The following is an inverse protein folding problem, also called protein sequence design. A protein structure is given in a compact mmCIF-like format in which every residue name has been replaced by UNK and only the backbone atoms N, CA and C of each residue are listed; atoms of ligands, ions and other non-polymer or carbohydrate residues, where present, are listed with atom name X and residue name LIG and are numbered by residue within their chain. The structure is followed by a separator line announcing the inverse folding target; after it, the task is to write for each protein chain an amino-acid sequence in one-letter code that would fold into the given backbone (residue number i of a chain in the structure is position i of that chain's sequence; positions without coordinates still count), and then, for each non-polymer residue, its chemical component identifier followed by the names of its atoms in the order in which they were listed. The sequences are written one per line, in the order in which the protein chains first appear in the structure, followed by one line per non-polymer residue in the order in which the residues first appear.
data_IF_070423397748
#
_entry.id   IF_070423397748
#
_cell.length_a   1.000
_cell.length_b   1.000
_cell.length_c   1.000
_cell.angle_alpha   90.00
_cell.angle_beta   90.00
_cell.angle_gamma   90.00
#
_symmetry.space_group_name_H-M   'P 1'
#
loop_
_entity.id
_entity.type
_entity.pdbx_description
1 polymer ?
#
# COMPACT_ATOMS: atom_id res chain seq x y z
N UNK A 1 26.35 -1.31 -18.53
CA UNK A 1 25.34 -0.74 -19.17
C UNK A 1 23.97 -0.42 -18.39
N UNK A 2 23.46 0.66 -17.87
CA UNK A 2 21.99 0.67 -16.81
C UNK A 2 20.78 -0.88 -17.73
N UNK A 3 20.51 -1.11 -16.96
CA UNK A 3 19.61 -2.70 -17.30
C UNK A 3 17.90 -1.38 -17.35
N UNK A 4 18.39 -0.25 -17.54
CA UNK A 4 16.65 0.63 -17.00
C UNK A 4 15.68 0.21 -18.07
N UNK A 5 14.16 -0.07 -17.74
CA UNK A 5 13.55 -0.51 -18.61
C UNK A 5 12.20 0.62 -18.65
N UNK A 6 11.42 0.69 -19.38
CA UNK A 6 10.07 1.54 -19.43
C UNK A 6 8.94 0.59 -18.94
N UNK A 7 8.37 0.81 -18.05
CA UNK A 7 7.71 0.19 -17.66
C UNK A 7 6.18 0.81 -16.84
N UNK A 8 5.16 0.30 -17.23
CA UNK A 8 3.96 0.36 -16.09
C UNK A 8 3.64 0.49 -15.18
N UNK A 9 2.97 1.20 -14.37
CA UNK A 9 3.02 0.70 -12.72
C UNK A 9 2.48 -0.35 -12.60
N UNK A 10 1.68 -0.98 -13.24
CA UNK A 10 1.16 -2.34 -12.67
C UNK A 10 2.00 -3.64 -13.33
N UNK A 11 2.76 -3.48 -14.00
CA UNK A 11 4.29 -3.77 -14.79
C UNK A 11 4.99 -3.94 -13.71
N UNK A 12 5.42 -2.85 -13.08
CA UNK A 12 6.83 -2.53 -11.88
C UNK A 12 5.83 -3.23 -11.03
N UNK A 13 5.42 -3.24 -10.52
CA UNK A 13 4.34 -4.02 -9.23
C UNK A 13 4.39 -5.35 -9.40
N UNK A 14 4.48 -6.32 -10.57
CA UNK A 14 4.47 -7.59 -10.98
C UNK A 14 6.38 -7.80 -10.89
N UNK A 15 6.61 -6.60 -11.47
CA UNK A 15 7.99 -7.26 -11.58
C UNK A 15 9.03 -7.16 -10.22
N UNK A 16 8.38 -6.32 -9.16
CA UNK A 16 8.48 -5.46 -7.76
C UNK A 16 8.20 -7.51 -6.94
N UNK A 17 7.05 -7.85 -7.31
CA UNK A 17 6.66 -8.94 -6.38
C UNK A 17 7.87 -10.20 -7.44
N UNK A 18 7.52 -10.14 -8.30
CA UNK A 18 9.13 -11.46 -8.73
C UNK A 18 10.59 -11.14 -8.04
N UNK A 19 10.58 -10.13 -8.00
CA UNK A 19 12.07 -9.53 -7.59
C UNK A 19 12.32 -10.00 -5.90
N UNK A 20 11.04 -9.94 -5.32
CA UNK A 20 10.95 -10.51 -3.84
C UNK A 20 10.54 -11.76 -3.24
N UNK A 21 10.14 -12.84 -4.83
CA UNK A 21 10.40 -13.82 -4.60
C UNK A 21 9.06 -14.75 -3.96
N UNK A 22 8.23 -13.84 -4.83
CA UNK A 22 6.65 -14.40 -4.57
C UNK A 22 6.61 -15.71 -5.21
N UNK A 23 5.76 -16.69 -4.68
CA UNK A 23 5.65 -17.82 -5.24
C UNK A 23 4.28 -18.56 -5.70
N UNK A 24 3.13 -17.40 -5.50
CA UNK A 24 1.79 -17.50 -5.33
C UNK A 24 1.28 -16.25 -5.76
N UNK A 25 0.45 -15.84 -6.67
CA UNK A 25 -0.24 -14.58 -6.73
C UNK A 25 -1.63 -15.08 -7.38
N UNK A 26 -2.91 -14.57 -6.72
CA UNK A 26 -4.24 -14.69 -6.91
C UNK A 26 -5.00 -13.35 -7.45
N UNK A 27 -6.41 -13.29 -8.14
CA UNK A 27 -6.83 -11.99 -8.01
C UNK A 27 -8.04 -12.62 -9.10
N UNK A 28 -8.76 -11.59 -9.15
CA UNK A 28 -9.84 -11.41 -10.38
C UNK A 28 -9.80 -10.12 -10.79
N UNK A 29 -10.17 -10.17 -12.08
CA UNK A 29 -10.19 -9.18 -12.99
C UNK A 29 -11.01 -8.11 -12.40
N UNK A 30 -10.11 -6.54 -12.73
CA UNK A 30 -10.76 -5.72 -12.94
C UNK A 30 -9.99 -4.48 -12.62
N UNK A 31 -10.08 -3.69 -13.98
CA UNK A 31 -9.37 -2.00 -14.15
C UNK A 31 -9.54 -1.86 -12.84
N UNK A 32 -8.61 -1.07 -12.64
CA UNK A 32 -7.01 -0.82 -13.02
C UNK A 32 -6.18 -2.05 -12.79
N UNK A 33 -6.28 -2.94 -11.85
CA UNK A 33 -5.58 -3.56 -11.04
C UNK A 33 -4.98 -5.08 -11.87
N UNK A 34 -5.89 -5.12 -13.20
CA UNK A 34 -5.87 -6.65 -14.49
C UNK A 34 -4.48 -6.79 -14.59
N UNK A 35 -3.64 -5.82 -15.08
CA UNK A 35 -2.26 -6.16 -15.44
C UNK A 35 -1.19 -6.04 -14.88
N UNK A 36 -1.44 -6.53 -13.44
CA UNK A 36 -0.40 -7.12 -12.40
C UNK A 36 -0.48 -8.34 -12.35
N UNK A 37 -1.54 -9.01 -12.68
CA UNK A 37 -1.85 -10.33 -12.36
C UNK A 37 -1.18 -10.51 -14.06
N UNK A 38 -1.66 -10.24 -15.09
CA UNK A 38 -0.87 -10.54 -16.14
C UNK A 38 0.39 -10.69 -16.24
N UNK A 39 0.66 -9.31 -16.00
CA UNK A 39 2.60 -9.32 -15.69
C UNK A 39 3.05 -10.76 -14.86
N UNK A 40 2.63 -10.51 -14.01
CA UNK A 40 3.21 -11.55 -12.47
C UNK A 40 3.25 -12.91 -13.57
N UNK A 41 2.06 -13.32 -14.08
CA UNK A 41 1.72 -14.32 -14.63
C UNK A 41 3.12 -15.37 -16.52
N UNK A 42 3.65 -14.19 -16.53
CA UNK A 42 4.78 -14.03 -17.62
C UNK A 42 5.94 -14.99 -17.01
N UNK A 43 5.98 -14.69 -15.47
CA UNK A 43 7.18 -15.66 -14.94
C UNK A 43 7.19 -16.93 -14.23
N UNK A 44 8.09 -18.19 -14.94
CA UNK A 44 7.12 -19.47 -14.90
C UNK A 44 7.12 -19.82 -13.38
N UNK A 45 8.30 -19.51 -12.28
CA UNK A 45 8.59 -19.10 -11.15
C UNK A 45 7.77 -19.11 -10.17
N UNK A 46 6.64 -18.41 -10.55
CA UNK A 46 5.06 -18.10 -10.09
C UNK A 46 4.38 -18.64 -10.72
N UNK A 47 3.08 -19.25 -9.30
CA UNK A 47 1.92 -19.81 -9.53
C UNK A 47 1.16 -18.54 -9.59
N UNK A 48 0.47 -17.98 -10.50
CA UNK A 48 -0.57 -17.44 -10.79
C UNK A 48 -1.85 -17.55 -11.47
N UNK A 49 -2.65 -17.27 -10.93
CA UNK A 49 -4.48 -17.98 -11.36
C UNK A 49 -5.11 -16.79 -11.37
N UNK A 50 -6.24 -16.95 -11.98
CA UNK A 50 -7.24 -15.93 -11.83
C UNK A 50 -8.32 -17.26 -10.96
N UNK A 51 -9.02 -16.33 -9.75
CA UNK A 51 -9.79 -17.33 -9.14
C UNK A 51 -11.56 -16.63 -9.29
N UNK A 52 -12.13 -17.30 -8.84
CA UNK A 52 -13.98 -16.80 -9.10
C UNK A 52 -14.28 -15.92 -8.31
N UNK A 53 -13.75 -14.99 -7.55
CA UNK A 53 -13.31 -13.57 -7.07
C UNK A 53 -12.59 -13.55 -6.17
N UNK A 54 -12.49 -12.41 -5.81
CA UNK A 54 -11.28 -11.49 -4.96
C UNK A 54 -11.42 -12.40 -3.66
N UNK A 55 -12.50 -12.67 -2.74
CA UNK A 55 -12.45 -13.43 -1.74
C UNK A 55 -11.57 -14.50 -1.85
N UNK A 56 -11.64 -15.44 -2.70
CA UNK A 56 -11.46 -16.78 -3.48
C UNK A 56 -9.69 -16.27 -3.52
N UNK A 57 -9.42 -15.04 -4.38
CA UNK A 57 -8.21 -14.86 -4.88
C UNK A 57 -7.81 -14.70 -2.99
N UNK A 58 -8.15 -13.93 -2.27
CA UNK A 58 -7.34 -13.35 -0.90
C UNK A 58 -7.11 -14.46 0.08
N UNK A 59 -8.47 -15.81 -0.29
CA UNK A 59 -7.71 -16.83 0.65
C UNK A 59 -6.76 -17.59 0.43
N UNK A 60 -6.59 -17.94 -1.26
CA UNK A 60 -5.78 -18.69 -1.83
C UNK A 60 -4.30 -17.93 -1.47
N UNK A 61 -4.34 -16.62 -1.53
CA UNK A 61 -3.10 -15.71 -1.08
C UNK A 61 -2.85 -16.16 0.36
N UNK A 62 -3.64 -15.56 1.43
CA UNK A 62 -3.87 -15.93 2.83
C UNK A 62 -3.08 -17.35 2.95
N UNK A 63 -3.54 -18.70 2.53
CA UNK A 63 -3.07 -19.80 2.58
C UNK A 63 -1.97 -20.17 2.02
N UNK A 64 -1.80 -19.70 1.28
CA UNK A 64 0.20 -19.84 0.87
C UNK A 64 0.89 -18.87 1.86
N UNK A 65 0.18 -17.58 2.06
CA UNK A 65 1.39 -17.10 3.61
C UNK A 65 1.61 -17.73 4.67
N UNK A 66 0.04 -18.34 4.85
CA UNK A 66 0.51 -19.70 6.11
C UNK A 66 1.39 -20.12 6.26
N UNK A 67 1.23 -21.03 4.76
CA UNK A 67 2.36 -22.17 4.46
C UNK A 67 3.87 -21.85 4.18
N UNK A 68 3.80 -20.55 4.96
CA UNK A 68 5.33 -19.65 4.72
C UNK A 68 5.81 -19.25 3.51
N UNK A 69 5.19 -19.05 2.30
CA UNK A 69 5.48 -18.94 1.05
C UNK A 69 5.29 -17.11 1.20
N UNK A 70 6.12 -16.18 0.53
CA UNK A 70 5.60 -15.12 0.13
C UNK A 70 4.31 -14.75 -1.13
N UNK A 71 3.24 -14.42 -0.96
CA UNK A 71 1.92 -14.70 -1.71
C UNK A 71 1.47 -12.84 -1.83
N UNK A 72 0.59 -12.89 -2.82
CA UNK A 72 0.47 -11.74 -3.30
C UNK A 72 -0.64 -11.74 -3.85
N UNK A 73 -2.39 -11.00 -3.39
CA UNK A 73 -4.17 -10.65 -3.96
C UNK A 73 -3.80 -9.61 -4.80
N UNK A 74 -3.96 -9.75 -6.03
CA UNK A 74 -4.71 -8.25 -6.87
C UNK A 74 -6.04 -8.17 -6.95
N UNK A 75 -6.56 -6.76 -6.70
CA UNK A 75 -7.93 -6.20 -7.20
C UNK A 75 -8.02 -4.87 -7.03
N UNK A 76 -9.22 -4.49 -7.87
CA UNK A 76 -9.50 -2.96 -7.60
C UNK A 76 -10.11 -3.28 -6.11
N UNK A 77 -10.81 -1.89 -5.79
CA UNK A 77 -11.02 -1.33 -4.55
C UNK A 77 -12.72 -1.64 -4.01
N UNK A 78 -13.63 -2.11 -5.43
CA UNK A 78 -14.88 -2.78 -4.94
C UNK A 78 -14.73 -4.10 -5.21
N UNK A 79 -13.36 -4.70 -5.35
CA UNK A 79 -13.11 -6.54 -5.41
C UNK A 79 -12.92 -6.15 -3.78
N UNK A 80 -11.95 -5.16 -3.41
CA UNK A 80 -12.01 -4.82 -1.87
C UNK A 80 -13.09 -5.03 -0.73
N UNK A 81 -13.94 -4.83 -0.92
CA UNK A 81 -15.20 -5.20 -0.29
C UNK A 81 -15.61 -6.26 -0.73
N UNK A 82 -15.09 -7.17 -1.56
CA UNK A 82 -15.64 -8.71 -1.69
C UNK A 82 -14.37 -9.94 -0.70
N UNK A 83 -13.40 -8.88 -1.16
CA UNK A 83 -12.39 -9.83 0.21
C UNK A 83 -12.29 -9.21 1.50
N UNK A 84 -12.58 -8.09 2.31
CA UNK A 84 -13.00 -7.40 3.11
C UNK A 84 -12.87 -8.71 4.22
N UNK A 85 -13.39 -9.86 4.39
CA UNK A 85 -13.84 -10.91 5.54
C UNK A 85 -12.72 -11.69 5.34
N UNK A 86 -11.89 -11.95 4.77
CA UNK A 86 -10.49 -12.49 5.00
C UNK A 86 -9.15 -11.52 5.47
N UNK A 87 -9.84 -10.18 4.73
CA UNK A 87 -8.54 -9.68 5.15
C UNK A 87 -9.00 -8.75 6.34
N UNK A 88 -9.91 -8.68 6.89
CA UNK A 88 -10.08 -8.64 8.75
C UNK A 88 -9.68 -9.81 8.92
N UNK A 89 -10.04 -11.15 8.98
CA UNK A 89 -9.78 -11.81 9.70
C UNK A 89 -7.98 -12.34 9.70
N UNK A 90 -7.50 -11.96 8.63
CA UNK A 90 -6.21 -12.01 8.64
C UNK A 90 -5.48 -10.67 9.32
N UNK A 91 -5.74 -9.62 9.60
CA UNK A 91 -5.16 -8.45 10.34
C UNK A 91 -5.25 -9.49 11.35
N UNK A 92 -5.90 -10.31 12.10
CA UNK A 92 -6.02 -10.63 13.54
C UNK A 92 -5.01 -11.83 13.76
N UNK A 93 -5.02 -13.15 12.76
CA UNK A 93 -4.36 -14.26 12.48
C UNK A 93 -3.10 -13.61 12.02
N UNK A 94 -2.62 -12.90 11.33
CA UNK A 94 -0.72 -12.52 11.11
C UNK A 94 -0.67 -13.42 9.83
N UNK A 95 0.37 -13.39 9.59
CA UNK A 95 0.79 -14.02 8.64
C UNK A 95 2.21 -15.18 8.73
N UNK A 96 2.80 -15.91 7.73
CA UNK A 96 3.59 -16.44 7.75
C UNK A 96 4.89 -15.89 6.91
N UNK A 97 4.61 -16.43 5.88
CA UNK A 97 4.99 -15.85 4.36
C UNK A 97 4.38 -13.80 4.74
N UNK A 98 4.94 -13.31 4.02
CA UNK A 98 5.18 -12.12 3.47
C UNK A 98 3.64 -11.87 2.72
N UNK A 99 2.61 -11.09 2.83
CA UNK A 99 1.25 -11.26 1.90
C UNK A 99 1.25 -9.19 1.73
N UNK A 100 0.85 -9.68 0.34
CA UNK A 100 0.64 -7.83 -0.17
C UNK A 100 -0.96 -8.12 -0.56
N UNK A 101 -1.28 -7.06 -0.56
CA UNK A 101 -2.53 -7.15 -0.86
C UNK A 101 -2.58 -5.68 -2.19
N UNK A 102 -2.67 -6.01 -3.07
CA UNK A 102 -2.50 -4.95 -4.54
C UNK A 102 -3.85 -4.47 -4.85
N UNK A 103 -4.20 -3.34 -4.32
CA UNK A 103 -5.47 -2.66 -4.78
C UNK A 103 -5.89 -1.35 -5.42
N UNK A 104 -5.75 -1.31 -6.61
CA UNK A 104 -5.91 -0.25 -7.61
C UNK A 104 -7.35 0.67 -7.53
N UNK A 105 -7.41 1.70 -7.02
CA UNK A 105 -8.75 2.94 -6.53
C UNK A 105 -9.12 3.59 -8.67
N UNK A 106 -9.94 3.43 -8.23
CA UNK A 106 -10.41 4.39 -9.64
C UNK A 106 -10.90 5.71 -9.21
N UNK A 107 -10.18 6.69 -9.21
CA UNK A 107 -10.60 7.84 -9.12
C UNK A 107 -11.17 8.45 -10.65
N UNK A 108 -12.59 9.16 -10.22
CA UNK A 108 -13.25 9.61 -11.66
C UNK A 108 -13.92 8.05 -11.92
N UNK A 109 -14.20 7.34 -11.73
CA UNK A 109 -14.83 5.96 -12.49
C UNK A 109 -14.70 5.59 -13.35
N UNK A 110 -13.25 5.54 -14.25
CA UNK A 110 -13.15 5.21 -15.44
C UNK A 110 -13.61 4.10 -15.79
N UNK A 111 -13.89 2.82 -15.15
CA UNK A 111 -14.40 1.51 -15.34
C UNK A 111 -14.96 0.80 -13.81
N UNK A 112 -15.50 1.85 -13.04
CA UNK A 112 -16.38 1.23 -11.50
C UNK A 112 -17.48 1.64 -11.59
N UNK A 113 -18.53 1.38 -11.00
CA UNK A 113 -19.68 1.37 -10.50
C UNK A 113 -19.86 2.27 -9.35
N UNK A 114 -19.09 2.67 -8.61
CA UNK A 114 -18.75 3.96 -7.26
C UNK A 114 -17.22 4.35 -7.86
N UNK A 115 -16.91 5.23 -6.62
CA UNK A 115 -15.74 5.89 -6.11
C UNK A 115 -15.49 5.36 -4.72
N UNK A 116 -14.44 4.73 -4.40
CA UNK A 116 -14.11 4.71 -3.01
C UNK A 116 -12.39 4.79 -2.78
N UNK A 117 -12.44 4.77 -1.55
CA UNK A 117 -10.96 5.07 -1.06
C UNK A 117 -10.90 3.62 -0.08
N UNK A 118 -10.09 3.10 -0.68
CA UNK A 118 -9.06 1.96 -0.40
C UNK A 118 -8.34 2.30 1.29
N UNK A 119 -7.99 3.75 1.21
CA UNK A 119 -7.17 3.72 2.77
C UNK A 119 -8.39 4.01 4.20
N UNK A 120 -9.62 3.90 3.71
CA UNK A 120 -10.53 4.38 4.60
C UNK A 120 -10.96 2.37 4.87
N UNK A 121 -10.92 1.54 4.51
CA UNK A 121 -10.83 0.37 4.33
C UNK A 121 -9.92 -0.29 5.19
N UNK A 122 -8.78 0.25 4.82
CA UNK A 122 -7.33 -0.52 5.35
C UNK A 122 -7.71 -0.15 6.61
N UNK A 123 -7.84 1.11 7.40
CA UNK A 123 -7.80 2.09 8.50
C UNK A 123 -8.92 1.14 9.33
N UNK A 124 -10.08 0.90 8.86
CA UNK A 124 -11.32 -0.05 9.78
C UNK A 124 -10.55 -1.75 9.50
N UNK A 125 -9.68 -2.19 8.65
CA UNK A 125 -8.84 -3.53 8.97
C UNK A 125 -8.00 -3.58 10.07
N UNK A 126 -7.23 -1.96 10.06
CA UNK A 126 -5.91 -2.00 11.07
C UNK A 126 -4.92 -2.56 10.67
N UNK A 127 -4.68 -2.72 8.80
CA UNK A 127 -3.60 -3.08 8.48
C UNK A 127 -2.87 -2.01 7.54
N UNK A 128 -1.78 -2.29 7.39
CA UNK A 128 -0.54 -0.87 6.67
C UNK A 128 -0.91 -0.69 5.27
N UNK A 129 -0.83 0.90 4.86
CA UNK A 129 -1.15 1.24 3.59
C UNK A 129 0.21 1.68 2.87
N UNK A 130 0.81 1.07 2.08
CA UNK A 130 1.96 1.46 1.10
C UNK A 130 0.97 2.40 0.02
N UNK A 131 1.89 3.59 -0.26
CA UNK A 131 1.21 4.41 -1.85
C UNK A 131 3.02 4.81 -2.57
N UNK A 132 2.89 4.08 -3.67
CA UNK A 132 4.20 4.51 -4.69
C UNK A 132 3.78 5.46 -5.48
N UNK A 133 4.53 6.26 -6.14
CA UNK A 133 4.44 7.48 -6.79
C UNK A 133 4.50 7.79 -8.39
N UNK A 134 5.08 6.67 -8.44
CA UNK A 134 6.08 6.43 -10.06
C UNK A 134 6.15 4.65 -9.95
N UNK A 135 6.52 4.47 -11.09
CA UNK A 135 6.70 2.99 -11.27
C UNK A 135 8.02 2.36 -10.79
N UNK A 136 9.44 3.22 -10.30
CA UNK A 136 10.17 2.78 -9.79
C UNK A 136 10.44 2.37 -8.39
N UNK A 137 8.95 3.32 -8.06
CA UNK A 137 8.71 3.45 -6.29
C UNK A 137 7.52 1.83 -6.35
N UNK A 138 6.49 1.81 -6.89
CA UNK A 138 5.50 0.85 -7.60
C UNK A 138 6.67 -0.41 -7.38
N UNK A 139 7.89 -1.05 -7.69
CA UNK A 139 8.34 -1.80 -8.00
C UNK A 139 9.19 -1.87 -6.58
N UNK A 140 10.13 -1.11 -5.90
CA UNK A 140 10.74 -1.07 -4.80
C UNK A 140 9.97 -1.00 -3.52
N UNK A 141 8.92 -0.37 -3.77
CA UNK A 141 7.87 -0.43 -2.50
C UNK A 141 7.10 -1.46 -2.58
N UNK A 142 6.71 -2.45 -3.56
CA UNK A 142 6.02 -4.26 -3.53
C UNK A 142 7.06 -4.83 -2.55
N UNK A 143 8.55 -4.73 -3.00
CA UNK A 143 9.51 -5.41 -2.16
C UNK A 143 9.33 -5.21 -0.74
N UNK A 144 9.56 -3.93 -0.38
CA UNK A 144 9.90 -3.38 0.82
C UNK A 144 8.28 -4.04 1.65
N UNK A 145 7.21 -4.02 1.31
CA UNK A 145 5.98 -4.41 1.45
C UNK A 145 5.74 -5.47 2.05
N UNK A 146 6.44 -7.09 1.73
CA UNK A 146 6.58 -8.20 1.89
C UNK A 146 7.26 -8.34 2.76
N UNK A 147 8.31 -7.67 2.67
CA UNK A 147 9.87 -7.53 4.53
C UNK A 147 9.11 -6.71 5.48
N UNK A 148 7.96 -5.86 5.44
CA UNK A 148 6.92 -4.73 5.85
C UNK A 148 5.85 -6.12 6.54
N UNK A 149 5.66 -6.68 5.83
CA UNK A 149 4.73 -7.88 6.31
C UNK A 149 4.52 -8.86 6.79
N UNK A 150 6.00 -9.20 6.95
CA UNK A 150 6.63 -10.04 7.84
C UNK A 150 7.51 -9.85 8.81
N UNK A 151 7.71 -8.22 8.80
CA UNK A 151 8.48 -7.71 10.14
C UNK A 151 7.02 -7.59 11.38
N UNK A 152 6.16 -7.51 10.80
CA UNK A 152 5.10 -6.75 11.87
C UNK A 152 3.78 -7.79 11.52
N UNK A 153 3.97 -8.84 10.94
CA UNK A 153 2.81 -10.08 11.33
C UNK A 153 1.62 -9.72 10.85
N UNK A 154 1.41 -9.14 9.47
CA UNK A 154 0.16 -8.54 9.10
C UNK A 154 0.22 -8.61 7.24
N UNK A 155 -0.88 -8.47 6.80
CA UNK A 155 -0.91 -8.09 5.58
C UNK A 155 -0.23 -6.32 5.28
N UNK A 156 -0.26 -6.33 3.64
CA UNK A 156 -0.08 -5.36 3.63
C UNK A 156 -0.70 -4.92 2.46
N UNK A 157 -1.27 -3.87 2.56
CA UNK A 157 -1.75 -3.18 1.10
C UNK A 157 -0.85 -2.30 0.23
N UNK A 158 -0.57 -2.69 -0.65
CA UNK A 158 0.32 -1.72 -1.75
C UNK A 158 -0.79 -1.16 -2.16
N UNK A 159 -1.34 0.37 -2.61
CA UNK A 159 -2.29 0.92 -2.99
C UNK A 159 -1.57 1.43 -4.17
N UNK A 160 -2.64 1.80 -5.36
CA UNK A 160 -2.21 2.60 -6.31
C UNK A 160 -3.76 2.99 -7.07
N UNK A 161 -3.59 4.36 -7.94
CA UNK A 161 -4.56 5.01 -8.84
C UNK A 161 -4.70 4.38 -10.18
N UNK A 162 -5.77 4.41 -11.06
CA UNK A 162 -5.48 4.59 -12.07
C UNK A 162 -4.30 4.81 -13.22
N UNK A 163 -4.16 6.56 -12.71
CA UNK A 163 -2.86 7.18 -13.13
C UNK A 163 -1.14 6.51 -12.88
N UNK A 164 -1.38 6.23 -11.73
CA UNK A 164 -0.16 5.26 -11.32
C UNK A 164 -0.23 3.70 -11.97
N UNK A 165 -0.75 3.30 -11.85
CA UNK A 165 -1.06 1.45 -12.65
C UNK A 165 -1.03 1.93 -13.99
N UNK A 166 -1.02 2.58 -15.11
CA UNK A 166 -1.14 2.88 -16.26
C UNK A 166 -0.01 3.82 -16.81
N UNK A 167 0.35 4.78 -16.16
CA UNK A 167 1.43 5.57 -16.46
C UNK A 167 2.54 4.29 -16.57
N UNK A 168 3.59 5.06 -17.48
CA UNK A 168 4.84 4.24 -17.85
C UNK A 168 6.24 5.50 -16.92
N UNK A 169 7.18 4.69 -16.44
CA UNK A 169 8.56 5.49 -15.54
C UNK A 169 9.51 4.23 -16.06
N UNK A 170 10.43 5.17 -15.94
CA UNK A 170 12.11 4.36 -16.01
C UNK A 170 11.95 3.48 -14.54
N UNK A 171 11.98 1.97 -14.85
CA UNK A 171 12.29 1.06 -13.95
C UNK A 171 13.61 0.72 -13.99
N UNK A 172 14.38 0.11 -12.74
CA UNK A 172 15.99 -0.56 -12.75
C UNK A 172 15.57 -1.33 -12.34
N UNK A 173 15.31 -2.55 -13.11
CA UNK A 173 15.05 -3.85 -12.52
C UNK A 173 16.39 -4.49 -11.89
N UNK A 174 16.06 -5.08 -10.76
CA UNK A 174 17.07 -5.89 -9.88
C UNK A 174 16.99 -7.83 -9.96
N UNK A 175 18.14 -8.54 -9.68
CA UNK A 175 17.69 -10.45 -9.58
C UNK A 175 16.70 -10.44 -8.51
N UNK A 176 16.04 -11.46 -8.91
CA UNK A 176 15.41 -11.96 -7.66
C UNK A 176 15.61 -12.63 -6.57
N UNK A 177 15.33 -12.32 -5.23
CA UNK A 177 15.97 -12.68 -4.14
C UNK A 177 14.71 -13.76 -3.70
N UNK A 178 14.83 -15.20 -3.55
CA UNK A 178 13.69 -15.81 -2.98
C UNK A 178 14.14 -16.03 -1.76
N UNK A 179 13.50 -15.86 -0.95
CA UNK A 179 13.44 -16.36 0.68
C UNK A 179 13.27 -17.86 0.97
N UNK A 180 14.15 -18.36 1.69
CA UNK A 180 13.27 -19.92 2.16
C UNK A 180 12.02 -19.74 2.62
N UNK A 181 11.25 -20.89 2.30
CA UNK A 181 9.88 -21.14 3.12
C UNK A 181 9.55 -21.08 4.62
N UNK A 182 9.19 -20.86 4.87
CA UNK A 182 9.11 -20.70 6.61
C UNK A 182 8.31 -21.92 6.64
N UNK A 183 8.53 -22.54 7.70
CA UNK A 183 8.07 -24.34 7.91
C UNK A 183 6.54 -23.65 8.82
N UNK A 184 5.43 -24.34 8.60
CA UNK A 184 4.07 -23.74 8.88
C UNK A 184 4.16 -24.60 10.61
N UNK A 185 4.10 -23.34 11.68
CA UNK A 185 3.89 -24.25 13.07
C UNK A 185 2.47 -23.81 13.43
N UNK A 186 1.77 -24.73 13.99
CA UNK A 186 0.72 -25.42 14.50
C UNK A 186 0.69 -24.42 15.90
N UNK A 187 -0.07 -23.40 15.71
CA UNK A 187 -0.35 -22.06 16.29
C UNK A 187 -1.96 -22.27 16.59
N UNK A 188 -2.17 -22.49 17.77
CA UNK A 188 -4.33 -22.27 17.98
C UNK A 188 -4.38 -21.32 18.17
N UNK A 189 -3.36 -20.49 19.01
CA UNK A 189 -4.34 -19.21 19.76
C UNK A 189 -3.51 -18.31 19.02
N UNK A 190 -2.79 -18.46 17.96
CA UNK A 190 -2.70 -17.27 16.53
C UNK A 190 -3.68 -17.57 15.40
N UNK A 191 -3.71 -18.82 14.68
CA UNK A 191 -4.78 -19.11 13.78
C UNK A 191 -5.94 -19.40 13.56
N UNK A 192 -6.41 -19.58 14.86
CA UNK A 192 -7.43 -19.75 15.03
C UNK A 192 -8.74 -18.91 15.64
N UNK A 193 -9.21 -17.91 15.08
CA UNK A 193 -9.93 -16.28 15.64
C UNK A 193 -11.03 -17.01 16.35
N UNK A 194 -10.92 -17.12 17.86
CA UNK A 194 -12.75 -17.75 18.36
C UNK A 194 -12.11 -16.52 19.10
N UNK A 195 -13.80 -16.12 19.84
CA UNK A 195 -12.94 -15.05 20.79
C UNK A 195 -12.48 -14.84 21.62
N UNK A 196 -11.92 -15.68 22.49
CA UNK A 196 -10.99 -15.78 23.05
C UNK A 196 -9.42 -15.51 22.71
N UNK A 197 -9.34 -15.80 21.92
CA UNK A 197 -8.03 -15.23 21.16
C UNK A 197 -7.87 -14.51 20.25
N UNK A 198 -9.24 -13.80 19.54
CA UNK A 198 -9.25 -12.63 19.22
C UNK A 198 -9.21 -11.65 19.90
N UNK A 199 -9.74 -11.75 21.25
CA UNK A 199 -9.34 -10.61 22.35
C UNK A 199 -8.21 -10.09 22.60
N UNK A 200 -7.30 -11.28 22.74
CA UNK A 200 -5.86 -11.01 22.56
C UNK A 200 -4.85 -10.94 21.50
N UNK A 201 -5.38 -11.10 20.72
CA UNK A 201 -4.64 -10.80 19.00
C UNK A 201 -5.30 -9.35 19.18
N UNK A 202 -6.15 -8.67 19.05
CA UNK A 202 -6.68 -7.14 19.27
C UNK A 202 -5.75 -6.17 19.83
N UNK A 203 -5.39 -6.47 21.31
CA UNK A 203 -4.43 -6.04 21.96
C UNK A 203 -3.24 -6.03 21.02
N UNK A 204 -2.51 -7.16 20.86
CA UNK A 204 -1.35 -7.36 19.18
C UNK A 204 -1.24 -6.49 18.24
N UNK A 205 -2.88 -5.71 17.68
CA UNK A 205 -2.82 -5.42 16.42
C UNK A 205 -3.15 -3.96 16.85
N UNK A 206 -3.20 -3.56 17.97
CA UNK A 206 -2.94 -2.13 18.56
C UNK A 206 -1.90 -1.57 18.80
N UNK A 207 -0.93 -2.53 19.55
CA UNK A 207 0.34 -2.19 19.71
C UNK A 207 1.25 -2.47 18.49
N UNK A 208 1.01 -3.28 17.62
CA UNK A 208 1.54 -3.01 15.95
C UNK A 208 1.37 -1.72 15.78
N UNK A 209 -0.02 -1.80 15.42
CA UNK A 209 -0.03 -0.21 14.94
C UNK A 209 0.63 1.20 15.38
N UNK A 210 0.72 1.41 16.55
CA UNK A 210 1.58 2.19 17.18
C UNK A 210 3.39 1.88 17.03
N UNK A 211 3.77 0.75 17.17
CA UNK A 211 4.51 0.70 16.74
C UNK A 211 4.96 0.56 15.47
N UNK A 212 4.15 0.66 14.13
CA UNK A 212 4.32 0.91 13.37
C UNK A 212 4.42 2.64 12.96
N UNK A 213 3.51 3.23 13.28
CA UNK A 213 3.50 4.60 13.37
C UNK A 213 5.03 5.30 13.48
N UNK A 214 5.88 4.80 15.09
CA UNK A 214 6.98 5.06 15.40
C UNK A 214 8.34 4.75 14.49
N UNK A 215 8.01 3.80 14.00
CA UNK A 215 9.34 3.11 12.92
C UNK A 215 8.60 3.80 11.40
N UNK A 216 7.79 4.41 11.32
CA UNK A 216 7.45 5.08 9.74
C UNK A 216 7.86 6.46 9.96
N UNK A 217 8.56 7.22 11.40
CA UNK A 217 8.88 8.46 11.34
C UNK A 217 10.62 7.85 10.35
N UNK A 218 10.99 6.75 10.67
CA UNK A 218 12.45 6.88 10.09
C UNK A 218 12.51 5.81 8.75
N UNK A 219 11.30 5.86 8.18
CA UNK A 219 11.38 4.63 6.73
C UNK A 219 11.75 5.69 5.36
N UNK A 220 12.65 4.97 4.79
CA UNK A 220 13.36 6.00 3.53
C UNK A 220 12.13 6.01 2.75
N UNK A 221 10.97 5.85 2.66
CA UNK A 221 9.61 5.98 1.54
C UNK A 221 9.30 7.18 1.66
N UNK A 222 9.38 7.66 3.20
CA UNK A 222 8.95 8.71 3.78
C UNK A 222 9.93 9.75 3.68
N UNK A 223 9.68 10.64 2.56
CA UNK A 223 10.94 11.64 2.36
C UNK A 223 10.49 12.93 2.33
N UNK A 224 11.36 13.60 3.19
CA UNK A 224 11.54 15.49 3.26
C UNK A 224 12.45 16.07 2.76
N UNK A 225 12.06 16.88 1.91
CA UNK A 225 12.66 18.22 1.03
C UNK A 225 12.37 19.10 1.28
N UNK A 226 13.12 20.19 2.25
CA UNK A 226 13.10 21.46 2.77
C UNK A 226 13.77 22.46 1.62
N UNK A 227 12.80 23.38 0.85
CA UNK A 227 12.86 24.47 0.00
C UNK A 227 12.46 25.51 0.80
N UNK A 228 11.92 26.38 0.02
CA UNK A 228 10.82 27.46 0.29
C UNK A 228 10.09 26.99 1.12
N UNK A 229 9.99 27.36 2.81
CA UNK A 229 9.38 26.96 3.97
C UNK A 229 8.21 27.85 4.27
N UNK A 230 7.91 28.71 3.46
CA UNK A 230 6.70 29.86 2.96
C UNK A 230 5.76 28.79 2.99
N UNK A 231 5.76 27.69 2.36
CA UNK A 231 4.63 27.23 1.91
C UNK A 231 5.49 25.58 1.89
N UNK A 232 4.54 24.57 2.96
CA UNK A 232 5.00 22.86 3.20
C UNK A 232 3.82 22.50 2.45
N UNK A 233 4.39 21.12 2.04
CA UNK A 233 3.07 20.16 1.43
C UNK A 233 3.37 18.93 1.79
N UNK A 234 2.34 18.44 1.89
CA UNK A 234 2.09 16.60 2.14
C UNK A 234 1.55 15.85 1.52
N UNK A 235 2.26 14.84 0.96
CA UNK A 235 1.23 14.35 0.07
C UNK A 235 1.80 12.91 -0.36
N UNK A 236 1.24 12.10 -0.99
CA UNK A 236 1.42 10.87 -1.33
C UNK A 236 0.90 10.02 -2.89
N UNK A 237 0.93 9.23 -3.42
CA UNK A 237 1.33 8.31 -4.55
C UNK A 237 1.58 9.38 -5.63
N UNK A 238 0.69 9.18 -6.59
CA UNK A 238 0.77 10.07 -7.48
C UNK A 238 0.53 11.17 -7.51
N UNK A 239 -0.23 12.04 -6.20
CA UNK A 239 -0.64 13.68 -6.13
C UNK A 239 1.20 14.06 -5.72
N UNK A 240 2.11 13.08 -5.59
CA UNK A 240 3.58 13.96 -5.28
C UNK A 240 3.90 14.59 -6.88
N UNK A 241 3.73 13.58 -7.84
CA UNK A 241 4.22 13.94 -8.81
C UNK A 241 3.67 15.42 -9.40
N UNK A 242 2.61 15.42 -9.34
CA UNK A 242 1.88 16.58 -9.64
C UNK A 242 2.25 18.00 -8.75
N UNK A 243 2.30 17.79 -7.46
CA UNK A 243 2.83 18.97 -6.60
C UNK A 243 4.44 19.58 -6.92
N UNK A 244 5.04 18.24 -7.46
CA UNK A 244 6.86 18.53 -7.91
C UNK A 244 6.25 19.47 -9.40
N UNK A 245 5.76 19.24 -9.87
CA UNK A 245 5.32 20.14 -11.67
C UNK A 245 4.79 21.40 -10.77
N UNK A 246 3.60 21.35 -10.06
CA UNK A 246 2.97 22.75 -9.62
C UNK A 246 3.74 23.91 -8.92
N UNK A 247 4.63 23.03 -7.78
CA UNK A 247 5.26 24.01 -6.43
C UNK A 247 6.58 23.09 -6.58
N UNK A 248 7.43 23.40 -7.64
CA UNK A 248 8.84 23.25 -7.73
C UNK A 248 9.71 23.98 -6.34
N UNK A 249 9.39 24.95 -5.71
CA UNK A 249 10.00 25.36 -4.70
C UNK A 249 9.61 25.23 -3.40
N UNK A 250 8.33 24.66 -3.33
CA UNK A 250 7.94 24.68 -2.11
C UNK A 250 8.65 23.60 -1.34
N UNK A 251 8.34 23.05 0.05
CA UNK A 251 8.70 22.06 0.88
C UNK A 251 7.77 21.10 1.21
N UNK A 252 8.48 19.87 0.94
CA UNK A 252 7.63 18.63 0.64
C UNK A 252 8.11 17.70 1.85
N UNK A 253 7.07 16.88 2.46
CA UNK A 253 6.61 15.88 2.90
C UNK A 253 6.10 14.82 1.97
N UNK A 254 6.97 13.60 1.50
CA UNK A 254 6.05 12.79 1.04
C UNK A 254 6.16 11.61 1.77
N UNK A 255 4.62 11.31 2.04
CA UNK A 255 4.53 9.91 2.43
C UNK A 255 4.33 8.70 1.33
N UNK A 256 4.90 7.70 1.55
CA UNK A 256 5.08 6.40 1.10
C UNK A 256 4.02 4.92 1.88
N UNK A 257 4.22 5.26 3.42
CA UNK A 257 3.44 5.11 4.34
C UNK A 257 2.15 5.71 4.98
N UNK A 258 0.88 5.66 4.38
CA UNK A 258 0.14 6.18 4.67
C UNK A 258 -0.89 5.83 5.26
N UNK A 259 -0.56 4.72 6.17
CA UNK A 259 -1.15 4.13 6.94
C UNK A 259 -0.65 3.23 7.82
N UNK A 260 0.19 3.32 8.96
CA UNK A 260 -0.45 4.54 9.87
C UNK A 260 0.57 5.58 9.67
N UNK A 261 -0.07 6.56 9.90
CA UNK A 261 0.53 7.78 9.87
C UNK A 261 2.03 8.15 10.39
N UNK A 262 2.72 8.62 10.60
CA UNK A 262 4.11 8.92 11.42
C UNK A 262 4.27 10.26 11.59
N UNK A 263 3.08 10.03 12.89
CA UNK A 263 2.84 11.78 13.99
C UNK A 263 4.02 12.98 13.79
N UNK A 264 4.78 11.53 14.55
CA UNK A 264 6.25 12.48 15.18
C UNK A 264 6.72 13.48 13.54
N UNK A 265 7.18 12.89 12.61
CA UNK A 265 7.82 13.12 11.29
C UNK A 265 6.62 14.51 10.92
N UNK A 266 5.39 13.96 10.76
CA UNK A 266 4.57 15.27 10.36
C UNK A 266 4.55 16.46 11.27
N UNK A 267 4.30 16.37 12.28
CA UNK A 267 4.90 17.26 13.57
C UNK A 267 5.71 18.52 13.63
N UNK A 268 6.90 17.48 13.21
CA UNK A 268 8.63 18.30 13.27
C UNK A 268 8.35 18.60 11.67
N UNK A 269 8.09 18.16 10.67
CA UNK A 269 7.50 19.07 8.91
C UNK A 269 6.66 20.01 9.38
N UNK A 270 5.33 20.06 10.28
CA UNK A 270 4.61 21.43 10.28
C UNK A 270 4.99 22.59 10.70
N UNK A 271 6.14 22.16 12.17
CA UNK A 271 6.67 23.46 12.60
C UNK A 271 8.11 23.70 12.21
N UNK A 272 8.04 23.60 10.56
CA UNK A 272 9.01 24.22 9.84
C UNK A 272 8.69 24.89 8.67
N UNK A 273 7.30 24.89 8.22
CA UNK A 273 6.57 25.87 7.40
C UNK A 273 5.41 26.88 8.39
N UNK A 274 5.72 28.04 7.57
CA UNK A 274 4.38 28.98 7.46
C UNK A 274 3.06 28.41 7.28
N UNK A 275 2.90 27.93 6.01
CA UNK A 275 1.74 27.41 5.95
C UNK A 275 1.92 25.90 4.82
N UNK A 276 0.73 25.13 5.47
CA UNK A 276 0.44 23.45 5.32
C UNK A 276 -0.59 23.23 4.83
N UNK A 277 -0.34 22.31 3.54
CA UNK A 277 -1.33 22.26 2.38
C UNK A 277 -1.28 21.03 2.78
N UNK A 278 -2.33 20.09 2.25
CA UNK A 278 -2.43 18.34 1.60
C UNK A 278 -2.78 18.22 0.77
N UNK A 279 -2.27 17.56 -0.06
CA UNK A 279 -2.41 17.25 -1.32
C UNK A 279 -2.88 16.14 -1.07
N UNK A 280 -3.97 15.23 -1.69
CA UNK A 280 -4.34 13.92 -1.60
C UNK A 280 -5.50 13.44 -2.40
N UNK A 281 -5.54 12.51 -3.44
CA UNK A 281 -6.66 12.04 -3.91
C UNK A 281 -7.72 11.28 -3.10
N UNK A 282 -9.26 11.32 -3.57
CA UNK A 282 -10.47 10.81 -2.86
C UNK A 282 -10.59 11.58 -1.97
N UNK A 283 -10.70 10.60 -0.47
CA UNK A 283 -11.35 11.45 0.62
C UNK A 283 -10.23 12.12 1.44
N UNK A 284 -10.25 12.50 2.39
CA UNK A 284 -9.29 13.48 3.27
C UNK A 284 -8.54 12.95 4.06
N UNK A 285 -8.12 11.25 4.01
CA UNK A 285 -7.93 10.83 5.24
C UNK A 285 -6.34 11.06 5.52
N UNK A 286 -5.26 11.65 5.13
CA UNK A 286 -4.02 12.39 5.70
C UNK A 286 -4.54 13.92 6.59
N UNK A 287 -5.88 14.63 6.16
CA UNK A 287 -5.93 15.93 6.11
C UNK A 287 -6.75 15.67 7.33
N UNK A 288 -7.79 14.82 7.55
CA UNK A 288 -8.28 14.93 9.00
C UNK A 288 -7.34 14.30 10.19
N UNK A 289 -6.35 13.28 10.01
CA UNK A 289 -5.58 13.00 10.97
C UNK A 289 -4.58 13.81 11.41
N UNK A 290 -3.92 14.29 10.35
CA UNK A 290 -3.10 15.55 10.49
C UNK A 290 -3.72 16.68 12.02
N UNK A 291 -5.29 17.04 11.13
CA UNK A 291 -6.08 18.56 11.61
C UNK A 291 -6.50 17.68 13.01
N UNK A 292 -6.59 16.15 13.34
CA UNK A 292 -7.20 15.45 14.66
C UNK A 292 -6.34 15.38 15.80
N UNK A 293 -4.72 16.25 15.01
CA UNK A 293 -3.26 16.68 16.17
C UNK A 293 -3.48 17.97 16.45
N UNK A 294 -4.30 18.76 15.88
CA UNK A 294 -4.14 20.17 15.97
C UNK A 294 -3.61 21.03 15.20
N UNK A 295 -2.39 20.37 14.21
CA UNK A 295 -2.40 21.19 13.17
C UNK A 295 -3.23 21.71 12.75
N UNK A 296 -2.79 22.72 12.06
CA UNK A 296 -3.63 23.85 11.17
C UNK A 296 -2.93 23.70 9.80
N UNK A 297 -4.02 23.35 8.81
CA UNK A 297 -3.74 22.93 7.34
C UNK A 297 -4.56 22.89 6.24
N UNK A 298 -4.34 23.33 5.08
CA UNK A 298 -5.54 23.29 4.05
C UNK A 298 -5.47 22.15 3.18
N UNK A 299 -6.56 21.50 2.92
CA UNK A 299 -6.53 20.55 2.00
C UNK A 299 -7.94 20.39 1.33
N UNK A 300 -8.67 19.77 1.05
CA UNK A 300 -9.79 19.45 0.41
C UNK A 300 -10.89 20.84 0.52
N UNK A 301 -10.67 21.89 1.50
CA UNK A 301 -11.03 23.27 1.04
C UNK A 301 -10.44 23.81 -0.02
N UNK A 302 -9.48 23.23 -0.61
CA UNK A 302 -8.88 24.08 -1.92
C UNK A 302 -8.96 22.77 -3.36
N UNK A 303 -9.09 21.40 -2.89
CA UNK A 303 -9.20 20.47 -3.70
C UNK A 303 -10.52 19.61 -3.86
N UNK A 304 -10.35 19.58 -5.41
CA UNK A 304 -12.04 18.27 -5.21
C UNK A 304 -11.34 17.02 -4.22
N UNK A 305 -13.00 16.36 -3.64
CA UNK A 305 -12.71 15.18 -2.75
C UNK A 305 -13.26 13.77 -4.36
N UNK A 306 -13.28 14.54 -5.88
CA UNK A 306 -13.97 13.49 -6.88
C UNK A 306 -12.94 13.37 -7.59
N UNK A 307 -12.12 12.49 -8.12
CA UNK A 307 -11.67 12.13 -9.63
C UNK A 307 -10.30 12.38 -9.01
N UNK A 308 -9.59 12.15 -10.27
CA UNK A 308 -7.96 12.70 -10.52
C UNK A 308 -7.92 14.23 -10.62
N UNK A 309 -6.77 14.53 -10.52
CA UNK A 309 -6.23 16.02 -10.21
C UNK A 309 -5.79 16.63 -11.43
#
# INVERSE_FOLDING_TARGET
MSNSKIMLGNEAIARGAYEAGVKVSAAYPGTPSTEVSENIAKYDEVYAEWSPNEKVAMEVAIGASQAGTRSMASMKHVGLNVAADPLYTCAYSGVNGGLVVVVADDPGIYSSQNEQDTRMVARAAMVPVIEPSDSEEARKFTKLAFEYSEKYDTPVILRTTTRLSHSQGVVNPEDRVCPEDKVYEHNFAKNVMMPMNAKKRHIFVEERLKKMAEDACHMEINTVSYNDTSIGVITSGIAYQYVKEALPEASVLKLGLVHPLPEKLIKEFASKVDKLIIVEELEPVIEEQVKSWGIKASGKDLFTVQGEY
#
